data_IF_967078129661
#
_entry.id   IF_967078129661
#
_cell.length_a   1.000
_cell.length_b   1.000
_cell.length_c   1.000
_cell.angle_alpha   90.00
_cell.angle_beta   90.00
_cell.angle_gamma   90.00
#
_symmetry.space_group_name_H-M   'P 1'
#
loop_
_entity.id
_entity.type
_entity.pdbx_description
1 polymer ?
#
# COMPACT_ATOMS: atom_id res chain seq x y z
N UNK A 1 25.24 20.47 -7.56
CA UNK A 1 24.37 20.77 -8.67
C UNK A 1 24.24 19.81 -9.87
N UNK A 2 23.80 18.49 -9.56
CA UNK A 2 23.81 17.87 -9.87
C UNK A 2 22.10 17.15 -10.34
N UNK A 3 21.69 17.85 -11.15
CA UNK A 3 20.52 18.26 -11.80
C UNK A 3 20.52 17.12 -13.11
N UNK A 4 20.10 15.72 -12.57
CA UNK A 4 19.84 14.68 -13.46
C UNK A 4 18.87 14.75 -14.42
N UNK A 5 18.84 15.25 -15.23
CA UNK A 5 18.00 15.00 -16.73
C UNK A 5 17.33 13.85 -17.55
N UNK A 6 16.36 13.16 -16.89
CA UNK A 6 16.41 11.85 -17.79
C UNK A 6 15.28 12.49 -18.40
N UNK A 7 15.46 12.17 -20.00
CA UNK A 7 14.75 11.82 -20.87
C UNK A 7 14.23 10.65 -20.85
N UNK A 8 12.71 10.81 -20.88
CA UNK A 8 12.02 9.37 -21.01
C UNK A 8 11.26 9.93 -22.72
N UNK A 9 11.84 8.83 -23.72
CA UNK A 9 10.88 8.78 -24.75
C UNK A 9 10.28 7.69 -25.04
N UNK A 10 8.56 7.71 -25.01
CA UNK A 10 7.62 6.81 -25.14
C UNK A 10 6.62 7.19 -26.59
N UNK A 11 6.46 5.76 -26.64
CA UNK A 11 5.55 5.39 -27.41
C UNK A 11 4.26 4.54 -26.87
N UNK A 12 3.21 5.03 -27.12
CA UNK A 12 1.66 4.89 -26.74
C UNK A 12 1.57 4.39 -28.58
N UNK A 13 1.55 2.49 -28.04
CA UNK A 13 0.62 1.56 -28.77
C UNK A 13 -0.56 2.04 -28.96
N UNK A 14 -1.40 2.52 -29.14
CA UNK A 14 -2.91 2.28 -29.68
C UNK A 14 -3.23 1.16 -30.97
N UNK A 15 -3.85 0.03 -30.38
CA UNK A 15 -3.71 -0.97 -31.99
C UNK A 15 -5.18 -0.83 -32.39
N UNK A 16 -5.63 0.81 -32.86
CA UNK A 16 -6.73 1.10 -32.88
C UNK A 16 -6.53 2.17 -34.12
N UNK A 17 -5.62 2.42 -34.53
CA UNK A 17 -5.51 3.69 -35.49
C UNK A 17 -3.98 4.00 -35.81
N UNK A 18 -4.11 4.13 -37.20
CA UNK A 18 -2.56 4.42 -38.05
C UNK A 18 -1.87 5.67 -38.07
N UNK A 19 -2.10 6.29 -36.92
CA UNK A 19 -1.51 7.80 -36.87
C UNK A 19 -0.55 7.27 -35.33
N UNK A 20 0.57 6.43 -35.04
CA UNK A 20 1.82 6.41 -33.91
C UNK A 20 2.07 7.60 -34.27
N UNK A 21 1.33 8.85 -33.00
CA UNK A 21 2.81 9.70 -32.55
C UNK A 21 3.58 9.73 -31.29
N UNK A 22 4.73 9.46 -31.38
CA UNK A 22 5.50 9.20 -30.81
C UNK A 22 5.72 10.55 -29.85
N UNK A 23 5.25 10.32 -28.74
CA UNK A 23 5.04 11.35 -27.29
C UNK A 23 6.45 11.61 -26.60
N UNK A 24 7.38 12.42 -26.17
CA UNK A 24 8.50 12.24 -25.99
C UNK A 24 8.25 13.45 -24.31
N UNK A 25 8.46 12.52 -23.03
CA UNK A 25 8.05 13.45 -21.82
C UNK A 25 9.54 13.68 -21.05
N UNK A 26 9.34 15.02 -20.71
CA UNK A 26 10.66 15.59 -19.59
C UNK A 26 10.69 14.95 -18.42
N UNK A 27 11.63 14.38 -17.69
CA UNK A 27 11.84 14.08 -16.43
C UNK A 27 13.19 14.67 -15.57
N UNK A 28 12.81 15.57 -14.59
CA UNK A 28 13.53 16.17 -14.19
C UNK A 28 13.80 15.64 -12.66
N UNK A 29 15.06 14.55 -12.69
CA UNK A 29 15.30 14.46 -11.27
C UNK A 29 16.80 14.76 -10.36
N UNK A 30 15.92 15.94 -9.13
CA UNK A 30 17.41 16.24 -8.42
C UNK A 30 17.58 15.24 -6.78
N UNK A 31 18.73 14.68 -6.91
CA UNK A 31 18.69 14.07 -6.02
C UNK A 31 18.82 14.43 -4.68
N UNK A 32 19.76 15.34 -4.70
CA UNK A 32 19.99 16.21 -3.36
C UNK A 32 18.46 16.62 -2.73
N UNK A 33 17.75 17.01 -3.37
CA UNK A 33 16.49 17.24 -3.08
C UNK A 33 15.35 16.24 -2.92
N UNK A 34 15.75 15.16 -3.49
CA UNK A 34 14.65 13.94 -3.88
C UNK A 34 13.59 14.78 -4.73
N UNK A 35 13.58 15.99 -5.32
CA UNK A 35 12.58 16.46 -6.08
C UNK A 35 12.68 16.13 -7.68
N UNK A 36 11.55 15.76 -7.96
CA UNK A 36 11.05 14.83 -9.75
C UNK A 36 10.05 15.54 -10.08
N UNK A 37 10.37 16.47 -11.33
CA UNK A 37 8.96 16.81 -12.12
C UNK A 37 8.90 15.79 -13.48
N UNK A 38 7.74 16.40 -13.83
CA UNK A 38 7.45 15.29 -15.65
C UNK A 38 6.87 16.17 -15.56
N UNK A 39 6.99 16.14 -17.80
CA UNK A 39 6.10 17.18 -18.39
C UNK A 39 4.67 16.69 -19.12
N UNK A 40 4.18 15.36 -18.22
CA UNK A 40 2.94 14.97 -17.68
C UNK A 40 1.94 15.82 -17.40
N UNK A 41 2.55 16.72 -16.21
CA UNK A 41 1.64 17.40 -15.24
C UNK A 41 0.63 16.82 -14.48
N UNK A 42 0.84 15.01 -14.53
CA UNK A 42 0.09 14.19 -13.54
C UNK A 42 -0.22 14.36 -12.27
N UNK A 43 0.50 14.73 -11.05
CA UNK A 43 0.60 15.46 -9.67
C UNK A 43 0.21 16.61 -10.09
N UNK A 44 -0.02 17.47 -10.54
CA UNK A 44 -0.34 18.70 -10.91
C UNK A 44 -2.29 18.38 -10.80
N UNK A 45 -2.41 17.79 -12.05
CA UNK A 45 -3.76 17.63 -12.30
C UNK A 45 -4.79 16.30 -11.55
N UNK A 46 -3.61 15.03 -10.85
CA UNK A 46 -4.28 13.94 -9.88
C UNK A 46 -3.34 14.21 -8.94
N UNK A 47 -2.44 14.89 -8.20
CA UNK A 47 -2.20 14.91 -7.07
C UNK A 47 -1.44 13.21 -6.88
N UNK A 48 -1.07 12.24 -7.96
CA UNK A 48 -0.01 11.49 -8.33
C UNK A 48 0.74 11.65 -9.06
N UNK A 49 1.98 10.25 -8.59
CA UNK A 49 2.99 10.48 -9.88
C UNK A 49 2.90 9.58 -11.17
N UNK A 50 3.42 10.26 -12.53
CA UNK A 50 2.54 9.05 -13.87
C UNK A 50 3.81 7.94 -13.62
N UNK A 51 3.72 7.26 -14.25
CA UNK A 51 4.48 6.43 -14.47
C UNK A 51 5.82 6.59 -14.75
N UNK A 52 6.37 7.67 -15.79
CA UNK A 52 7.33 8.38 -16.15
C UNK A 52 8.35 8.43 -15.14
N UNK A 53 7.43 9.30 -14.10
CA UNK A 53 8.15 9.52 -12.70
C UNK A 53 8.32 8.27 -11.70
N UNK A 54 8.08 7.26 -11.80
CA UNK A 54 7.90 6.30 -11.06
C UNK A 54 9.15 5.19 -11.43
N UNK A 55 9.28 5.51 -12.98
CA UNK A 55 10.37 4.38 -13.68
C UNK A 55 11.85 5.36 -13.16
N UNK A 56 11.99 6.77 -13.58
CA UNK A 56 13.18 6.92 -12.77
C UNK A 56 13.50 7.20 -11.80
N UNK A 57 12.44 7.14 -10.71
CA UNK A 57 12.68 7.07 -9.45
C UNK A 57 12.99 5.06 -8.88
N UNK A 58 12.62 4.39 -9.23
CA UNK A 58 12.95 3.44 -9.47
C UNK A 58 14.58 2.65 -10.44
N UNK A 59 14.84 3.79 -11.23
CA UNK A 59 15.92 2.98 -11.99
C UNK A 59 16.82 3.99 -10.43
N UNK A 60 16.80 5.13 -10.07
CA UNK A 60 17.62 6.03 -9.09
C UNK A 60 17.79 5.33 -7.99
N UNK A 61 16.96 4.06 -8.36
CA UNK A 61 17.36 3.09 -6.38
C UNK A 61 16.49 3.83 -5.34
N UNK A 62 15.63 4.74 -5.68
CA UNK A 62 14.76 5.67 -4.66
C UNK A 62 13.47 4.70 -4.14
N UNK A 63 13.15 3.66 -3.41
CA UNK A 63 12.36 3.11 -2.92
C UNK A 63 11.50 3.71 -1.99
N UNK A 64 11.50 4.65 -1.70
CA UNK A 64 10.30 5.74 -0.52
C UNK A 64 10.48 7.26 -1.51
N UNK A 65 8.97 7.06 -1.73
CA UNK A 65 8.61 8.50 -2.05
C UNK A 65 8.60 9.36 -1.08
N UNK A 66 9.47 10.99 -1.45
CA UNK A 66 9.07 12.01 -0.40
C UNK A 66 8.00 12.66 -0.13
N UNK A 67 7.53 12.51 1.61
CA UNK A 67 6.53 12.90 2.07
C UNK A 67 5.85 14.22 1.28
N UNK A 68 6.18 15.01 0.62
CA UNK A 68 5.81 15.93 -0.08
C UNK A 68 5.10 15.87 -1.51
N UNK A 69 5.29 14.37 -1.99
CA UNK A 69 4.32 13.87 -3.05
C UNK A 69 3.63 13.35 -2.37
N UNK A 70 3.36 12.91 -1.52
CA UNK A 70 2.06 11.69 -0.61
C UNK A 70 1.13 12.71 -0.18
N UNK A 71 0.12 13.40 -0.80
CA UNK A 71 -1.22 14.14 -0.31
C UNK A 71 -1.51 13.29 0.52
N UNK A 72 -2.50 14.32 1.33
CA UNK A 72 -3.54 13.37 3.02
C UNK A 72 -4.83 13.02 2.07
N UNK A 73 -5.39 13.27 0.91
CA UNK A 73 -6.29 12.45 0.25
C UNK A 73 -5.75 10.83 -0.37
N UNK A 74 -4.57 10.88 -0.35
CA UNK A 74 -3.95 9.45 -0.82
C UNK A 74 -3.56 8.87 0.46
N UNK A 75 -3.07 9.22 1.45
CA UNK A 75 -3.10 8.62 2.79
C UNK A 75 -4.32 8.58 3.72
N UNK A 76 -4.00 6.81 4.17
CA UNK A 76 -5.00 5.77 4.70
C UNK A 76 -4.78 5.93 6.50
N UNK A 77 -3.75 6.79 6.80
CA UNK A 77 -3.56 6.82 8.46
C UNK A 77 -4.45 7.63 8.85
N UNK A 78 -4.86 8.69 7.81
CA UNK A 78 -5.83 9.66 7.81
C UNK A 78 -7.24 9.25 7.96
N UNK A 79 -8.12 9.50 9.31
CA UNK A 79 -9.29 9.18 9.85
C UNK A 79 -10.25 10.21 8.99
N UNK A 80 -10.90 9.88 8.59
CA UNK A 80 -12.32 10.68 7.33
C UNK A 80 -13.43 10.36 8.37
N UNK A 81 -14.09 11.68 8.28
CA UNK A 81 -15.84 11.52 9.20
C UNK A 81 -16.66 11.09 7.84
N UNK A 82 -16.57 10.67 6.91
CA UNK A 82 -17.87 9.82 6.06
C UNK A 82 -17.22 8.11 5.83
N UNK A 83 -15.81 7.78 6.26
CA UNK A 83 -15.40 6.70 6.44
C UNK A 83 -15.32 5.93 7.59
N UNK A 84 -16.70 5.50 7.66
CA UNK A 84 -17.15 4.34 8.69
C UNK A 84 -16.44 3.07 8.83
N UNK A 85 -15.94 2.67 7.51
CA UNK A 85 -15.29 1.40 6.75
C UNK A 85 -14.17 1.46 7.92
N UNK A 86 -13.85 0.44 8.83
CA UNK A 86 -12.75 0.18 9.34
C UNK A 86 -11.38 0.00 8.14
N UNK A 87 -10.49 0.58 7.32
CA UNK A 87 -10.05 0.29 6.77
C UNK A 87 -8.12 -0.26 7.39
N UNK A 88 -8.07 -1.69 7.52
CA UNK A 88 -7.34 -2.09 8.00
C UNK A 88 -5.66 -1.63 7.30
N UNK A 89 -4.51 -1.40 7.69
CA UNK A 89 -3.47 -1.35 7.37
C UNK A 89 -2.96 -3.23 7.14
N UNK A 90 -3.90 -4.22 7.30
CA UNK A 90 -3.09 -5.24 7.14
C UNK A 90 -3.76 -6.17 6.02
N UNK A 91 -4.30 -5.33 4.82
CA UNK A 91 -4.93 -6.17 3.65
C UNK A 91 -3.59 -6.25 3.05
N UNK A 92 -1.98 -6.03 2.85
CA UNK A 92 -1.37 -5.79 2.15
C UNK A 92 -0.17 -6.71 2.85
N UNK A 93 -0.52 -7.46 4.25
CA UNK A 93 0.47 -7.80 4.83
C UNK A 93 -0.26 -9.66 4.41
N UNK A 94 0.20 -10.66 3.66
CA UNK A 94 -0.16 -11.82 3.60
C UNK A 94 0.06 -12.60 5.15
N UNK A 95 -0.21 -12.19 5.85
CA UNK A 95 0.52 -12.76 7.03
C UNK A 95 -0.60 -14.01 7.13
N UNK A 96 -0.15 -15.27 8.15
CA UNK A 96 -1.13 -16.09 8.50
C UNK A 96 -2.14 -15.28 9.46
N UNK A 97 -2.08 -15.20 10.09
CA UNK A 97 -3.34 -14.14 10.41
C UNK A 97 -4.74 -13.81 10.04
N UNK A 98 -3.67 -13.30 9.29
CA UNK A 98 -4.63 -12.02 8.25
C UNK A 98 -5.63 -12.56 7.26
N UNK A 99 -4.77 -14.65 6.66
CA UNK A 99 -5.76 -15.29 6.26
C UNK A 99 -6.59 -15.95 6.87
N UNK A 100 -6.34 -16.40 8.61
CA UNK A 100 -7.04 -16.60 8.92
C UNK A 100 -8.33 -16.02 9.82
N UNK A 101 -8.21 -14.35 9.60
CA UNK A 101 -9.25 -13.26 9.90
C UNK A 101 -10.85 -13.25 8.60
N UNK A 102 -9.83 -13.45 7.59
CA UNK A 102 -10.37 -13.34 6.43
C UNK A 102 -11.12 -14.55 6.18
N UNK A 103 -10.94 -15.74 6.55
CA UNK A 103 -11.83 -17.37 6.48
C UNK A 103 -12.78 -16.94 7.43
N UNK A 104 -12.34 -16.99 8.32
CA UNK A 104 -13.56 -17.09 9.18
C UNK A 104 -14.70 -16.07 9.11
N UNK A 105 -14.26 -14.90 9.03
CA UNK A 105 -15.53 -13.70 8.29
C UNK A 105 -16.22 -14.09 7.05
N UNK A 106 -15.72 -14.99 5.84
CA UNK A 106 -16.38 -15.89 4.98
C UNK A 106 -17.46 -16.36 5.77
N UNK A 107 -17.02 -17.66 6.51
CA UNK A 107 -17.43 -18.83 7.19
C UNK A 107 -18.87 -18.01 7.63
N UNK A 108 -18.59 -17.08 8.51
CA UNK A 108 -19.79 -16.52 9.34
C UNK A 108 -20.54 -15.75 8.48
N UNK A 109 -20.84 -15.29 7.32
CA UNK A 109 -20.96 -14.30 6.52
C UNK A 109 -21.86 -15.62 5.63
N UNK A 110 -21.18 -17.05 5.28
CA UNK A 110 -22.04 -17.93 4.37
C UNK A 110 -23.33 -18.18 5.72
N UNK A 111 -23.00 -18.79 7.57
CA UNK A 111 -23.70 -18.88 8.54
C UNK A 111 -24.41 -17.79 8.54
N UNK A 112 -24.71 -16.53 8.22
CA UNK A 112 -24.87 -15.48 8.84
C UNK A 112 -26.41 -15.45 7.61
N UNK A 113 -26.34 -15.69 6.20
CA UNK A 113 -27.25 -15.49 5.42
C UNK A 113 -28.08 -16.93 5.61
N UNK A 114 -27.31 -18.15 5.74
CA UNK A 114 -28.44 -19.50 6.06
C UNK A 114 -29.82 -19.02 7.12
N UNK A 115 -28.90 -18.48 8.72
CA UNK A 115 -29.64 -18.72 9.58
C UNK A 115 -30.58 -17.15 9.57
N UNK A 116 -30.50 -15.72 8.93
CA UNK A 116 -30.87 -15.07 8.91
C UNK A 116 -32.87 -15.49 8.32
N UNK A 117 -33.73 -15.22 9.55
CA UNK A 117 -34.85 -15.10 9.23
C UNK A 117 -35.40 -16.67 9.38
N UNK A 118 -34.39 -17.77 9.98
CA UNK A 118 -34.87 -19.09 10.74
C UNK A 118 -35.32 -19.04 12.16
N UNK A 119 -35.29 -20.01 12.66
CA UNK A 119 -35.95 -20.11 13.88
C UNK A 119 -34.72 -20.94 14.77
N UNK A 120 -33.53 -21.16 14.03
CA UNK A 120 -32.13 -21.44 14.32
C UNK A 120 -31.31 -20.31 14.15
N UNK A 121 -32.05 -18.83 14.84
CA UNK A 121 -30.92 -17.69 14.76
C UNK A 121 -30.68 -17.92 16.37
N UNK A 122 -31.29 -17.79 17.29
CA UNK A 122 -30.93 -18.02 18.42
C UNK A 122 -29.70 -18.41 19.59
N UNK A 123 -30.14 -19.50 19.16
CA UNK A 123 -29.43 -20.56 19.36
C UNK A 123 -28.23 -20.82 18.42
N UNK A 124 -27.74 -20.09 17.55
CA UNK A 124 -26.70 -20.22 17.06
C UNK A 124 -26.15 -18.55 17.40
N UNK A 125 -26.71 -17.30 17.51
CA UNK A 125 -26.16 -16.89 18.21
C UNK A 125 -25.99 -16.32 19.09
N UNK A 126 -26.65 -17.30 20.24
CA UNK A 126 -26.43 -17.13 21.32
C UNK A 126 -24.91 -18.35 21.59
N UNK A 127 -24.86 -19.30 21.20
CA UNK A 127 -23.21 -20.16 20.58
C UNK A 127 -22.31 -19.41 20.50
N UNK A 128 -22.42 -18.46 19.53
CA UNK A 128 -21.41 -17.11 19.23
C UNK A 128 -20.84 -16.59 20.15
N UNK A 129 -22.30 -15.39 20.54
CA UNK A 129 -22.07 -15.14 22.09
C UNK A 129 -20.71 -15.85 23.17
N UNK A 130 -21.31 -17.38 23.31
CA UNK A 130 -20.37 -18.07 24.44
C UNK A 130 -18.79 -18.16 23.67
N UNK A 131 -19.01 -17.97 22.31
CA UNK A 131 -17.16 -18.07 21.84
C UNK A 131 -16.55 -16.95 22.00
N UNK A 132 -17.07 -16.09 21.62
CA UNK A 132 -16.79 -14.81 21.82
C UNK A 132 -16.29 -14.55 23.53
N UNK A 133 -16.63 -14.80 24.25
CA UNK A 133 -16.53 -14.39 25.80
C UNK A 133 -15.43 -15.75 26.18
N UNK A 134 -15.61 -17.14 25.71
CA UNK A 134 -14.22 -18.01 25.62
C UNK A 134 -13.04 -17.03 24.99
N UNK A 135 -12.94 -16.63 23.89
CA UNK A 135 -11.64 -16.40 23.50
C UNK A 135 -11.08 -15.00 23.89
N UNK A 136 -12.18 -13.98 24.28
CA UNK A 136 -11.63 -13.10 24.74
C UNK A 136 -11.06 -13.05 26.50
N UNK A 137 -11.32 -14.40 27.16
CA UNK A 137 -10.72 -14.56 28.31
C UNK A 137 -9.53 -15.38 28.20
N UNK A 138 -9.09 -15.98 27.22
CA UNK A 138 -7.66 -16.34 26.80
C UNK A 138 -7.21 -15.32 26.35
N UNK A 139 -7.19 -14.34 25.35
CA UNK A 139 -6.67 -13.19 25.08
C UNK A 139 -6.26 -12.43 26.49
N UNK A 140 -7.11 -12.24 27.98
CA UNK A 140 -6.90 -11.59 29.03
C UNK A 140 -5.65 -12.32 30.03
N UNK A 141 -5.86 -13.53 29.79
CA UNK A 141 -5.16 -14.61 30.60
C UNK A 141 -3.76 -14.52 29.74
N UNK A 142 -3.66 -14.50 28.77
CA UNK A 142 -2.17 -14.66 27.85
C UNK A 142 -1.39 -13.25 28.58
N UNK A 143 -1.96 -12.22 28.22
CA UNK A 143 -1.61 -10.44 28.71
C UNK A 143 -1.42 -10.57 29.87
N UNK A 144 -1.47 -11.02 30.78
CA UNK A 144 -1.07 -11.27 32.41
C UNK A 144 0.52 -12.11 32.47
N UNK A 145 -0.10 -13.21 31.72
CA UNK A 145 1.39 -14.30 31.75
C UNK A 145 2.39 -13.66 31.15
N UNK A 146 2.39 -12.61 30.29
CA UNK A 146 3.96 -11.73 29.90
C UNK A 146 4.03 -10.46 30.50
N UNK A 147 3.26 -10.05 31.44
CA UNK A 147 3.33 -8.91 32.27
C UNK A 147 4.15 -9.44 33.36
N UNK A 148 3.94 -10.84 33.79
CA UNK A 148 4.78 -11.35 34.56
C UNK A 148 6.24 -12.01 33.85
N UNK A 149 6.06 -12.16 33.15
CA UNK A 149 7.78 -12.38 32.29
C UNK A 149 8.11 -10.63 32.22
N UNK A 150 7.88 -9.89 31.81
CA UNK A 150 8.41 -8.38 31.41
C UNK A 150 8.76 -7.85 32.85
N UNK A 151 8.73 -8.20 34.24
CA UNK A 151 9.06 -7.94 35.28
C UNK A 151 10.16 -8.38 35.62
N UNK A 152 10.72 -9.37 35.09
CA UNK A 152 12.12 -10.31 35.44
C UNK A 152 12.90 -9.78 34.45
N UNK A 153 13.17 -9.26 33.42
CA UNK A 153 13.53 -8.58 32.33
C UNK A 153 14.95 -7.05 32.67
N UNK A 154 13.68 -6.19 33.42
CA UNK A 154 14.12 -4.88 33.46
C UNK A 154 15.65 -4.52 34.50
N UNK A 155 16.23 -5.54 35.21
CA UNK A 155 17.52 -5.53 36.10
C UNK A 155 18.68 -6.04 35.38
N UNK A 156 18.71 -6.38 33.89
CA UNK A 156 19.74 -6.79 33.45
C UNK A 156 19.84 -5.97 31.85
N UNK A 157 20.11 -5.36 31.64
CA UNK A 157 21.13 -4.44 30.44
C UNK A 157 21.58 -2.50 30.89
N UNK A 158 23.05 -3.39 30.53
CA UNK A 158 23.91 -1.59 30.79
C UNK A 158 24.74 -1.37 29.57
N UNK A 159 24.74 -0.58 29.07
CA UNK A 159 25.62 -0.01 28.11
C UNK A 159 26.55 -0.91 26.81
N UNK A 160 26.14 0.30 25.35
CA UNK A 160 26.85 0.86 24.78
C UNK A 160 26.34 0.70 23.24
N UNK A 161 25.72 2.12 22.68
CA UNK A 161 26.85 3.32 22.17
C UNK A 161 27.03 3.10 20.76
N UNK A 162 26.71 3.65 19.49
CA UNK A 162 27.09 4.36 18.47
C UNK A 162 27.97 3.60 17.25
N UNK A 163 28.20 3.70 16.32
CA UNK A 163 27.54 5.16 15.30
C UNK A 163 27.91 5.22 14.13
N UNK A 164 27.51 5.74 12.66
CA UNK A 164 27.65 5.71 11.35
C UNK A 164 28.42 4.77 10.42
N UNK A 165 28.45 5.24 9.01
CA UNK A 165 28.04 5.74 8.03
C UNK A 165 29.08 5.53 6.71
N UNK A 166 28.46 5.34 5.72
CA UNK A 166 28.67 6.34 4.66
C UNK A 166 28.33 5.50 3.41
N UNK A 167 28.43 6.69 2.30
CA UNK A 167 27.79 6.56 0.71
C UNK A 167 29.14 6.71 -0.30
N UNK A 168 28.69 5.66 -1.10
CA UNK A 168 29.41 6.13 -2.84
C UNK A 168 28.82 6.60 -3.89
N UNK A 169 29.36 7.51 -4.43
CA UNK A 169 29.01 8.84 -5.73
C UNK A 169 28.58 7.94 -6.93
N UNK A 170 27.81 9.27 -7.74
CA UNK A 170 27.16 9.24 -8.41
C UNK A 170 27.62 9.76 -10.12
N UNK A 171 26.99 9.03 -11.26
CA UNK A 171 28.02 8.76 -12.43
C UNK A 171 26.30 9.58 -13.33
N UNK A 172 26.95 11.17 -13.84
CA UNK A 172 25.48 11.85 -15.20
C UNK A 172 25.19 11.20 -16.50
N UNK A 173 24.60 9.82 -15.93
CA UNK A 173 24.54 9.11 -17.22
C UNK A 173 23.26 9.65 -18.13
N UNK A 174 22.92 9.77 -19.15
CA UNK A 174 21.65 9.95 -19.75
C UNK A 174 21.08 8.45 -19.86
N UNK A 175 20.02 8.22 -19.24
CA UNK A 175 19.17 6.80 -19.42
C UNK A 175 17.89 7.00 -20.05
N UNK A 176 17.97 6.27 -20.69
CA UNK A 176 16.96 5.51 -21.49
C UNK A 176 15.85 4.51 -21.09
N UNK A 177 14.75 4.60 -20.70
CA UNK A 177 13.95 3.81 -19.99
C UNK A 177 12.63 3.87 -21.07
N UNK A 178 12.40 3.14 -21.43
CA UNK A 178 11.20 2.40 -21.92
C UNK A 178 10.18 2.29 -20.43
N UNK A 179 8.79 2.34 -20.82
CA UNK A 179 7.45 2.27 -19.97
C UNK A 179 7.10 0.87 -20.02
N UNK A 180 7.10 0.45 -19.06
CA UNK A 180 6.09 -0.74 -18.41
C UNK A 180 4.87 -1.09 -19.35
N UNK A 181 5.26 -2.35 -19.78
CA UNK A 181 3.80 -2.91 -20.78
C UNK A 181 2.60 -2.20 -20.08
N UNK A 182 1.82 -1.80 -20.44
CA UNK A 182 0.44 -1.74 -20.31
C UNK A 182 -0.77 -3.20 -20.12
N UNK A 183 -0.80 -3.41 -19.08
CA UNK A 183 -1.19 -4.37 -18.05
C UNK A 183 -3.27 -4.21 -19.13
N UNK A 184 -3.88 -5.26 -19.39
CA UNK A 184 -5.26 -4.86 -19.79
C UNK A 184 -6.04 -4.51 -18.86
N UNK A 185 -6.85 -3.55 -18.34
CA UNK A 185 -7.92 -3.06 -17.48
C UNK A 185 -8.53 -3.96 -16.96
N UNK A 186 -8.64 -5.23 -16.23
CA UNK A 186 -9.66 -5.72 -15.64
C UNK A 186 -10.70 -4.94 -14.99
N UNK A 187 -11.32 -4.48 -15.71
CA UNK A 187 -12.83 -3.86 -15.05
C UNK A 187 -14.26 -4.90 -15.16
N UNK A 188 -14.82 -4.10 -14.03
CA UNK A 188 -16.15 -4.74 -14.14
C UNK A 188 -16.98 -4.39 -15.57
N UNK A 189 -17.00 -5.49 -16.28
CA UNK A 189 -17.88 -5.22 -17.42
C UNK A 189 -19.35 -4.16 -17.50
N UNK A 190 -19.25 -3.76 -18.92
CA UNK A 190 -20.52 -2.52 -18.28
C UNK A 190 -21.56 -3.50 -18.81
N UNK A 191 -22.57 -3.74 -17.85
CA UNK A 191 -23.52 -4.38 -18.62
C UNK A 191 -24.25 -2.94 -20.01
N UNK A 192 -24.47 -3.95 -21.16
CA UNK A 192 -25.54 -3.21 -21.82
C UNK A 192 -26.81 -3.29 -21.59
N UNK A 193 -27.51 -2.06 -21.63
CA UNK A 193 -29.05 -2.16 -21.62
C UNK A 193 -29.38 -2.82 -22.79
N UNK A 194 -30.16 -3.88 -23.10
CA UNK A 194 -31.31 -4.28 -24.26
C UNK A 194 -32.53 -3.47 -24.34
#
# INVERSE_FOLDING_TARGET
MNDIMCIIVLSDNDDYCDFYKKVTFFVTYNSEDCDIHCSCQMFSFKGIQCSHVLSVLSHNGVRELPEKYILRRWRKDVKRCHTKVKVGFSCWKNDDASKQYYDLCNQFGELADWVAGTSQYPEINDWLACKKKEVQQIMIKAKESEKLKGKQFEENIVDTVDINGESEEGDDTVITVNDPLRKPRRGRTRKTVD
#
